data_IF_090935160364
#
_entry.id   IF_090935160364
#
_cell.length_a   1.000
_cell.length_b   1.000
_cell.length_c   1.000
_cell.angle_alpha   90.00
_cell.angle_beta   90.00
_cell.angle_gamma   90.00
#
_symmetry.space_group_name_H-M   'P 1'
#
loop_
_entity.id
_entity.type
_entity.pdbx_description
1 polymer ?
#
# COMPACT_ATOMS: atom_id res chain seq x y z
N UNK A 1 -74.13 10.40 72.01
CA UNK A 1 -73.10 11.30 71.30
C UNK A 1 -71.81 10.53 71.25
N UNK A 2 -71.93 9.85 69.83
CA UNK A 2 -71.44 8.59 69.39
C UNK A 2 -70.57 9.16 68.15
N UNK A 3 -69.33 9.05 67.60
CA UNK A 3 -68.35 9.33 67.24
C UNK A 3 -67.99 8.64 66.30
N UNK A 4 -68.35 8.70 65.03
CA UNK A 4 -68.02 7.85 63.63
C UNK A 4 -66.55 7.92 63.41
N UNK A 5 -65.67 7.04 63.61
CA UNK A 5 -64.27 7.11 62.66
C UNK A 5 -64.69 6.58 61.59
N UNK A 6 -64.07 7.78 60.40
CA UNK A 6 -63.63 7.64 58.84
C UNK A 6 -62.71 6.50 58.65
N UNK A 7 -62.58 5.40 58.42
CA UNK A 7 -61.31 4.68 57.77
C UNK A 7 -60.99 4.54 56.46
N UNK A 8 -59.98 5.57 56.07
CA UNK A 8 -59.76 5.90 54.92
C UNK A 8 -58.67 4.77 54.25
N UNK A 9 -58.91 4.22 53.07
CA UNK A 9 -58.29 3.27 52.61
C UNK A 9 -57.42 3.81 51.41
N UNK A 10 -56.23 3.44 51.73
CA UNK A 10 -55.10 4.02 51.12
C UNK A 10 -54.63 2.93 50.21
N UNK A 11 -54.84 3.43 48.39
CA UNK A 11 -54.93 2.46 47.50
C UNK A 11 -53.24 2.69 46.76
N UNK A 12 -52.63 1.47 47.40
CA UNK A 12 -51.26 1.63 46.96
C UNK A 12 -51.09 1.41 44.89
N UNK A 13 -51.18 2.62 44.44
CA UNK A 13 -50.55 2.42 42.63
C UNK A 13 -49.43 1.87 42.85
N UNK A 14 -49.17 0.48 41.97
CA UNK A 14 -47.60 -0.05 41.89
C UNK A 14 -47.25 0.73 40.39
N UNK A 15 -46.35 1.59 40.41
CA UNK A 15 -45.86 2.36 39.34
C UNK A 15 -44.93 1.74 38.30
N UNK A 16 -45.25 0.73 37.16
CA UNK A 16 -44.59 -0.19 36.72
C UNK A 16 -43.57 0.52 35.18
N UNK A 17 -42.47 0.48 36.42
CA UNK A 17 -40.91 1.50 35.59
C UNK A 17 -40.47 0.86 34.36
N UNK A 18 -40.66 1.16 33.19
CA UNK A 18 -40.47 0.79 31.86
C UNK A 18 -39.13 1.52 31.50
N UNK A 19 -37.79 0.31 32.05
CA UNK A 19 -36.70 1.04 31.48
C UNK A 19 -36.29 0.61 30.09
N UNK A 20 -36.43 1.62 29.03
CA UNK A 20 -36.13 2.13 28.01
C UNK A 20 -34.86 1.54 27.64
N UNK A 21 -34.26 0.65 27.10
CA UNK A 21 -33.17 0.32 27.40
C UNK A 21 -32.41 0.60 25.93
N UNK A 22 -31.73 1.61 25.85
CA UNK A 22 -31.39 2.59 24.31
C UNK A 22 -29.78 1.00 24.10
N UNK A 23 -30.39 0.41 23.00
CA UNK A 23 -29.15 -0.07 22.03
C UNK A 23 -28.45 1.07 21.42
N UNK A 24 -27.25 0.85 21.94
CA UNK A 24 -26.38 1.81 20.63
C UNK A 24 -25.98 1.29 19.57
N UNK A 25 -26.99 1.93 18.18
CA UNK A 25 -26.95 1.37 17.30
C UNK A 25 -25.31 1.68 17.09
N UNK A 26 -24.52 0.53 16.95
CA UNK A 26 -23.37 0.50 16.22
C UNK A 26 -22.90 0.78 15.10
N UNK A 27 -23.33 1.89 14.41
CA UNK A 27 -22.91 2.31 12.76
C UNK A 27 -21.80 1.39 12.60
N UNK A 28 -22.09 0.18 11.93
CA UNK A 28 -20.75 -0.15 11.24
C UNK A 28 -20.35 0.89 10.05
N UNK A 29 -19.31 1.78 10.40
CA UNK A 29 -18.70 2.09 9.19
C UNK A 29 -17.77 0.80 8.84
N UNK A 30 -18.49 0.06 6.89
CA UNK A 30 -17.62 -0.68 6.62
C UNK A 30 -16.59 -0.34 5.98
N UNK A 31 -15.49 -0.22 7.26
CA UNK A 31 -14.29 0.06 6.53
C UNK A 31 -13.91 -1.38 5.54
N UNK A 32 -13.29 -1.93 4.33
CA UNK A 32 -12.54 -2.75 3.97
C UNK A 32 -11.71 -3.58 4.97
N UNK A 33 -12.75 -4.50 5.53
CA UNK A 33 -11.79 -5.65 6.38
C UNK A 33 -10.76 -6.21 5.58
N UNK A 34 -9.58 -5.64 6.52
CA UNK A 34 -8.50 -6.44 5.54
C UNK A 34 -7.15 -5.65 5.25
N UNK A 35 -7.69 -4.72 4.85
CA UNK A 35 -6.18 -3.38 4.59
C UNK A 35 -5.69 -2.85 6.05
N UNK A 36 -4.43 -2.82 6.16
CA UNK A 36 -3.32 -3.16 7.20
C UNK A 36 -2.07 -1.92 6.84
N UNK A 37 -2.48 -0.88 7.80
CA UNK A 37 -1.40 0.36 7.44
C UNK A 37 -0.06 0.46 7.79
N UNK A 38 0.91 0.69 7.82
CA UNK A 38 2.55 0.42 8.05
C UNK A 38 2.17 0.75 9.25
N UNK A 39 1.89 1.56 9.92
CA UNK A 39 2.43 1.74 11.29
C UNK A 39 1.18 0.56 12.34
N UNK A 40 0.40 0.06 11.68
CA UNK A 40 -0.29 -1.24 12.59
C UNK A 40 0.15 -2.71 12.33
N UNK A 41 1.38 -2.53 10.71
CA UNK A 41 2.40 -3.78 10.47
C UNK A 41 3.26 -3.77 11.51
N UNK A 42 3.57 -2.77 11.56
CA UNK A 42 4.79 -2.56 12.96
C UNK A 42 4.52 -2.34 13.82
N UNK A 43 3.37 -2.12 14.42
CA UNK A 43 2.79 -2.29 15.67
C UNK A 43 2.83 -3.94 16.04
N UNK A 44 2.54 -4.65 15.26
CA UNK A 44 2.09 -6.12 15.22
C UNK A 44 4.00 -7.07 15.00
N UNK A 45 4.46 -6.67 15.22
CA UNK A 45 5.87 -7.40 15.17
C UNK A 45 6.53 -7.35 15.90
N UNK A 46 5.88 -7.71 17.28
CA UNK A 46 6.74 -8.49 18.31
C UNK A 46 7.97 -8.07 18.53
N UNK A 47 8.67 -7.21 19.27
CA UNK A 47 10.17 -7.16 19.41
C UNK A 47 11.08 -7.59 18.41
N UNK A 48 11.00 -7.40 17.25
CA UNK A 48 11.74 -7.48 16.61
C UNK A 48 12.92 -6.24 16.21
N UNK A 49 13.90 -6.19 16.23
CA UNK A 49 14.99 -4.70 16.14
C UNK A 49 14.21 -4.38 14.50
N UNK A 50 14.48 -3.22 14.75
CA UNK A 50 13.84 -2.42 13.09
C UNK A 50 14.97 -2.55 12.48
N UNK A 51 15.06 -2.30 11.09
CA UNK A 51 15.97 -2.35 9.49
C UNK A 51 16.55 -1.00 9.87
N UNK A 52 17.18 -1.21 8.83
CA UNK A 52 18.55 0.13 8.93
C UNK A 52 17.82 1.50 8.87
N UNK A 53 16.87 1.39 8.98
CA UNK A 53 16.01 2.93 9.13
C UNK A 53 14.53 2.69 10.09
N UNK A 54 14.74 2.81 11.29
CA UNK A 54 13.57 2.92 12.28
C UNK A 54 12.32 4.06 12.09
N UNK A 55 11.35 3.34 11.09
CA UNK A 55 10.51 4.30 10.49
C UNK A 55 9.27 4.63 11.57
N UNK A 56 9.12 3.97 12.70
CA UNK A 56 8.11 4.34 13.81
C UNK A 56 8.90 5.54 14.45
N UNK A 57 10.11 5.96 14.15
CA UNK A 57 10.91 7.01 14.58
C UNK A 57 11.20 8.33 13.91
N UNK A 58 11.70 7.81 12.37
CA UNK A 58 11.70 8.51 11.35
C UNK A 58 10.60 9.23 10.17
N UNK A 59 10.73 10.08 9.63
CA UNK A 59 9.40 10.63 9.03
C UNK A 59 9.52 9.72 7.37
N UNK A 60 9.31 8.37 7.15
CA UNK A 60 9.53 7.22 6.05
C UNK A 60 8.09 7.73 4.98
N UNK A 61 9.33 7.60 3.65
CA UNK A 61 8.12 7.78 2.71
C UNK A 61 8.50 6.60 1.45
N UNK A 62 7.81 6.24 0.42
CA UNK A 62 8.03 5.18 -0.23
C UNK A 62 8.62 5.93 -1.68
N UNK A 63 9.09 5.98 -2.52
CA UNK A 63 9.21 6.12 -3.73
C UNK A 63 8.51 4.78 -4.84
N UNK A 64 7.26 4.83 -5.43
CA UNK A 64 7.03 3.37 -6.16
C UNK A 64 7.33 3.79 -7.48
N UNK A 65 7.77 2.86 -8.50
CA UNK A 65 7.30 3.03 -9.84
C UNK A 65 6.31 1.60 -10.63
N UNK A 66 5.19 2.07 -10.85
CA UNK A 66 4.50 0.85 -11.43
C UNK A 66 4.44 0.51 -13.32
N UNK A 67 4.87 -0.27 -13.69
CA UNK A 67 4.26 -1.08 -14.65
C UNK A 67 5.99 -0.77 -16.16
N UNK A 68 6.84 -0.92 -15.08
CA UNK A 68 8.35 -0.90 -16.14
C UNK A 68 8.69 -2.18 -15.77
N UNK A 69 9.79 -2.87 -16.13
CA UNK A 69 11.17 -1.43 -16.89
C UNK A 69 10.32 -1.14 -18.19
N UNK A 70 10.90 -0.39 -18.77
CA UNK A 70 10.82 0.85 -19.70
C UNK A 70 12.05 1.58 -20.91
N UNK A 71 12.18 1.66 -21.96
CA UNK A 71 13.53 2.61 -22.12
C UNK A 71 14.04 3.66 -21.66
N UNK A 72 12.78 4.06 -20.73
CA UNK A 72 13.50 5.59 -20.04
C UNK A 72 13.86 4.92 -18.61
N UNK A 73 14.13 3.70 -18.33
CA UNK A 73 14.02 3.44 -16.80
C UNK A 73 15.07 3.46 -16.64
N UNK A 74 16.49 3.24 -17.16
CA UNK A 74 17.87 3.81 -16.81
C UNK A 74 17.96 5.26 -16.24
N UNK A 75 17.28 5.70 -17.28
CA UNK A 75 17.55 7.53 -16.56
C UNK A 75 17.28 7.36 -15.25
N UNK A 76 15.87 6.96 -15.20
CA UNK A 76 15.56 7.11 -13.53
C UNK A 76 16.64 6.14 -12.47
N UNK A 77 16.83 5.29 -12.93
CA UNK A 77 18.14 4.27 -11.96
C UNK A 77 19.37 5.64 -11.82
N UNK A 78 19.66 6.49 -13.06
CA UNK A 78 20.45 7.47 -12.74
C UNK A 78 20.40 8.48 -11.60
N UNK A 79 19.16 9.00 -11.68
CA UNK A 79 18.70 9.67 -10.89
C UNK A 79 18.63 8.86 -9.51
N UNK A 80 17.93 8.36 -9.59
CA UNK A 80 17.85 7.55 -8.01
C UNK A 80 19.36 7.71 -7.31
N UNK A 81 20.29 6.67 -8.45
CA UNK A 81 21.33 6.73 -7.76
C UNK A 81 22.30 7.97 -7.33
N UNK A 82 22.01 8.74 -8.09
CA UNK A 82 22.86 10.42 -8.22
C UNK A 82 22.39 10.96 -6.54
N UNK A 83 20.92 10.74 -6.43
CA UNK A 83 20.10 11.25 -5.05
C UNK A 83 19.90 10.36 -4.24
N UNK A 84 20.65 8.79 -4.11
CA UNK A 84 21.39 7.90 -2.87
C UNK A 84 19.81 7.50 -2.70
N UNK A 85 18.68 7.17 -3.45
CA UNK A 85 17.23 7.17 -3.04
C UNK A 85 16.99 6.10 -3.03
N UNK A 86 16.80 4.76 -2.61
CA UNK A 86 15.87 3.80 -3.07
C UNK A 86 14.63 3.40 -3.05
N UNK A 87 14.09 3.04 -4.09
CA UNK A 87 12.62 3.11 -4.35
C UNK A 87 11.94 1.24 -4.49
N UNK A 88 10.80 1.40 -4.80
CA UNK A 88 10.00 -0.29 -5.15
C UNK A 88 9.57 0.17 -6.25
N UNK A 89 9.76 -0.87 -7.30
CA UNK A 89 9.58 -1.38 -8.80
C UNK A 89 8.26 -2.39 -8.70
N UNK A 90 7.10 -1.74 -8.91
CA UNK A 90 6.32 -3.16 -9.28
C UNK A 90 5.99 -3.35 -11.12
N UNK A 91 6.77 -4.40 -11.32
CA UNK A 91 7.37 -5.07 -12.35
C UNK A 91 6.02 -5.40 -13.30
N UNK A 92 5.84 -4.88 -14.57
CA UNK A 92 4.72 -5.64 -15.79
C UNK A 92 5.44 -6.84 -16.20
N UNK A 93 4.96 -8.05 -16.80
CA UNK A 93 5.90 -8.95 -17.78
C UNK A 93 5.92 -8.63 -19.17
N UNK A 94 4.66 -8.92 -19.95
CA UNK A 94 4.73 -8.81 -21.33
C UNK A 94 5.45 -7.21 -21.62
N UNK A 95 6.62 -7.41 -22.56
CA UNK A 95 6.93 -6.00 -23.11
C UNK A 95 7.90 -5.05 -22.44
N UNK A 96 7.94 -5.60 -21.14
CA UNK A 96 8.65 -5.03 -19.57
C UNK A 96 9.97 -5.89 -19.39
N UNK A 97 9.93 -7.04 -18.40
CA UNK A 97 10.55 -7.88 -17.89
C UNK A 97 11.48 -8.52 -19.00
N UNK A 98 10.35 -9.20 -19.59
CA UNK A 98 10.90 -9.93 -20.84
C UNK A 98 11.67 -9.54 -21.57
N UNK A 99 11.58 -8.03 -22.02
CA UNK A 99 12.31 -7.41 -22.92
C UNK A 99 13.52 -6.44 -22.60
N UNK A 100 13.51 -6.02 -20.90
CA UNK A 100 14.69 -5.14 -20.38
C UNK A 100 15.10 -6.47 -18.91
N UNK A 101 15.41 -7.41 -18.76
CA UNK A 101 15.59 -8.69 -17.68
C UNK A 101 17.28 -7.81 -17.18
N UNK A 102 18.23 -7.34 -18.10
CA UNK A 102 19.56 -6.76 -17.68
C UNK A 102 18.83 -4.84 -16.69
N UNK A 103 17.67 -4.31 -17.19
CA UNK A 103 17.65 -3.42 -16.33
C UNK A 103 16.96 -3.70 -14.98
N UNK A 104 16.10 -5.10 -15.06
CA UNK A 104 15.32 -5.54 -13.33
C UNK A 104 16.64 -5.80 -12.78
N UNK A 105 17.87 -6.68 -13.10
CA UNK A 105 19.09 -7.02 -12.75
C UNK A 105 20.00 -5.53 -11.80
N UNK A 106 19.75 -4.71 -12.55
CA UNK A 106 19.98 -3.44 -12.25
C UNK A 106 19.39 -2.96 -11.26
N UNK A 107 18.35 -2.71 -11.29
CA UNK A 107 17.77 -2.22 -9.97
C UNK A 107 17.77 -2.87 -8.63
N UNK A 108 18.35 -4.28 -8.66
CA UNK A 108 18.09 -5.50 -7.73
C UNK A 108 19.85 -4.71 -7.31
N UNK A 109 20.44 -4.88 -7.93
CA UNK A 109 22.15 -4.40 -7.70
C UNK A 109 22.37 -2.99 -7.01
N UNK A 110 21.63 -1.95 -7.73
CA UNK A 110 21.41 -0.71 -6.91
C UNK A 110 20.58 -0.63 -5.40
N UNK A 111 19.77 -1.62 -5.02
CA UNK A 111 19.44 -1.77 -3.90
C UNK A 111 17.68 -1.20 -4.25
N UNK A 112 17.56 -1.28 -4.67
CA UNK A 112 15.94 -1.06 -5.16
C UNK A 112 15.23 -2.15 -4.46
N UNK A 113 14.07 -2.41 -4.45
CA UNK A 113 13.22 -3.25 -4.19
C UNK A 113 12.49 -3.53 -5.69
N UNK A 114 11.94 -5.33 -5.87
CA UNK A 114 11.78 -5.15 -7.39
C UNK A 114 10.48 -6.41 -6.92
N UNK A 115 9.18 -6.01 -7.33
CA UNK A 115 7.84 -6.84 -6.92
C UNK A 115 7.02 -7.01 -7.89
N UNK A 116 6.06 -7.73 -8.20
CA UNK A 116 5.23 -7.97 -9.65
C UNK A 116 4.45 -7.16 -9.38
N UNK A 117 4.14 -7.32 -11.15
CA UNK A 117 2.46 -5.82 -11.12
C UNK A 117 1.97 -6.56 -12.50
N UNK A 118 2.04 -7.45 -12.49
CA UNK A 118 1.16 -8.75 -13.29
C UNK A 118 1.92 -8.68 -14.67
N UNK A 119 1.63 -9.82 -15.56
CA UNK A 119 1.88 -10.34 -16.72
C UNK A 119 1.35 -9.20 -17.92
N UNK A 120 0.00 -9.05 -18.13
CA UNK A 120 -0.62 -8.30 -19.03
C UNK A 120 -1.67 -6.65 -18.31
N UNK A 121 -1.26 -6.65 -17.21
CA UNK A 121 -1.79 -5.49 -16.47
C UNK A 121 -3.23 -5.49 -16.55
N UNK A 122 -3.96 -6.71 -16.60
CA UNK A 122 -5.30 -7.01 -16.41
C UNK A 122 -6.31 -6.94 -14.90
N UNK A 123 -7.23 -6.19 -15.26
CA UNK A 123 -7.79 -6.30 -13.61
C UNK A 123 -8.17 -8.08 -12.98
N UNK A 124 -7.26 -7.95 -11.64
CA UNK A 124 -7.33 -9.19 -11.42
C UNK A 124 -8.88 -9.57 -10.94
N UNK A 125 -9.72 -8.62 -10.53
CA UNK A 125 -10.99 -9.05 -9.89
C UNK A 125 -12.02 -9.52 -10.93
N UNK A 126 -11.66 -9.41 -11.84
CA UNK A 126 -12.46 -9.93 -13.15
C UNK A 126 -11.75 -11.53 -13.75
N UNK A 127 -10.83 -12.09 -12.97
CA UNK A 127 -10.55 -13.11 -13.42
C UNK A 127 -10.34 -14.36 -12.64
N UNK A 128 -10.63 -15.69 -13.00
CA UNK A 128 -10.65 -16.43 -12.62
C UNK A 128 -9.61 -16.72 -11.48
N UNK A 129 -9.23 -17.55 -10.46
CA UNK A 129 -8.27 -17.97 -9.99
C UNK A 129 -6.45 -18.55 -11.00
N UNK A 130 -7.35 -19.42 -11.38
CA UNK A 130 -6.18 -19.84 -12.42
C UNK A 130 -5.72 -18.82 -13.56
N UNK A 131 -6.71 -17.86 -13.95
CA UNK A 131 -6.29 -16.47 -14.81
C UNK A 131 -5.25 -15.39 -13.94
N UNK A 132 -6.09 -15.54 -12.73
CA UNK A 132 -5.04 -15.05 -12.00
C UNK A 132 -3.37 -15.48 -11.59
N UNK A 133 -3.29 -16.68 -11.53
CA UNK A 133 -1.87 -17.23 -11.17
C UNK A 133 -1.20 -16.94 -13.09
N UNK A 134 -2.24 -16.94 -13.99
CA UNK A 134 -1.50 -16.95 -15.33
C UNK A 134 -0.65 -15.70 -15.45
N UNK A 135 -1.40 -14.64 -14.80
CA UNK A 135 -0.83 -12.99 -14.83
C UNK A 135 0.55 -13.00 -14.05
N UNK A 136 0.17 -14.17 -13.05
CA UNK A 136 1.33 -13.04 -11.61
C UNK A 136 1.96 -14.43 -12.01
N UNK A 137 2.86 -16.00 -11.93
CA UNK A 137 3.92 -16.52 -11.93
C UNK A 137 4.53 -16.27 -12.94
N UNK A 138 4.57 -15.78 -14.19
CA UNK A 138 5.55 -15.58 -15.22
C UNK A 138 6.55 -14.48 -14.80
N UNK A 139 6.24 -13.34 -14.47
CA UNK A 139 6.72 -12.38 -13.65
C UNK A 139 7.43 -12.43 -12.34
N UNK A 140 6.80 -13.48 -11.67
CA UNK A 140 7.77 -13.93 -10.41
C UNK A 140 8.52 -14.68 -10.95
N UNK A 141 8.91 -15.39 -12.02
CA UNK A 141 9.77 -16.05 -12.75
C UNK A 141 10.69 -14.99 -13.64
N UNK A 142 10.41 -14.30 -13.88
CA UNK A 142 11.75 -13.37 -14.81
C UNK A 142 12.09 -12.29 -13.89
N UNK A 143 11.58 -12.16 -12.69
CA UNK A 143 12.04 -11.36 -10.98
C UNK A 143 12.88 -12.34 -10.60
N UNK A 144 12.74 -13.77 -10.19
CA UNK A 144 13.34 -14.66 -10.12
C UNK A 144 14.83 -15.12 -10.31
N UNK A 145 14.88 -14.95 -11.75
CA UNK A 145 15.94 -15.17 -12.90
C UNK A 145 16.77 -14.13 -13.11
N UNK A 146 16.32 -12.76 -13.16
CA UNK A 146 16.67 -11.37 -13.10
C UNK A 146 17.90 -11.03 -11.82
N UNK A 147 17.01 -11.56 -10.40
CA UNK A 147 17.45 -11.06 -9.12
C UNK A 147 18.06 -11.82 -8.69
N UNK A 148 17.80 -13.24 -8.74
CA UNK A 148 18.18 -14.31 -7.63
C UNK A 148 17.18 -14.49 -6.55
N UNK A 149 16.08 -13.80 -6.22
CA UNK A 149 15.17 -13.76 -5.47
C UNK A 149 13.82 -13.50 -5.83
N UNK A 150 12.54 -14.86 -5.15
CA UNK A 150 11.39 -14.48 -5.15
C UNK A 150 10.68 -13.12 -5.16
N UNK A 151 10.20 -12.70 -5.80
CA UNK A 151 9.51 -11.37 -4.91
C UNK A 151 8.36 -11.87 -3.80
N UNK A 152 7.92 -10.89 -2.68
CA UNK A 152 7.21 -11.32 -2.06
C UNK A 152 6.36 -10.34 -2.05
N UNK A 153 6.30 -9.49 -2.57
CA UNK A 153 4.83 -8.17 -2.96
C UNK A 153 4.31 -8.31 -4.56
N UNK A 154 3.03 -7.68 -4.41
CA UNK A 154 2.56 -8.15 -6.07
C UNK A 154 1.67 -6.20 -5.97
N UNK A 155 1.27 -5.38 -6.50
CA UNK A 155 0.38 -4.33 -6.69
C UNK A 155 -0.33 -4.49 -7.93
N UNK A 156 -1.97 -4.83 -7.35
CA UNK A 156 -2.58 -5.56 -8.04
C UNK A 156 -2.74 -3.93 -9.33
N UNK A 157 -3.30 -4.44 -10.55
CA UNK A 157 -3.65 -3.34 -11.44
C UNK A 157 -4.78 -2.52 -10.82
N UNK A 158 -4.13 -1.01 -11.08
CA UNK A 158 -5.51 -0.38 -10.54
C UNK A 158 -5.71 0.05 -8.98
N UNK A 159 -5.35 -1.32 -8.53
CA UNK A 159 -5.57 -1.41 -7.28
C UNK A 159 -6.66 -2.47 -6.64
N UNK A 160 -7.62 -2.64 -7.69
CA UNK A 160 -8.38 -3.49 -7.62
C UNK A 160 -8.42 -5.02 -7.03
N UNK A 161 -9.00 -5.52 -5.58
CA UNK A 161 -8.62 -6.40 -5.10
C UNK A 161 -9.67 -6.93 -4.59
N UNK A 162 -9.94 -7.94 -4.20
CA UNK A 162 -10.90 -8.84 -3.45
C UNK A 162 -10.29 -10.19 -2.78
N UNK A 163 -11.62 -10.70 -2.33
CA UNK A 163 -11.10 -12.16 -0.96
C UNK A 163 -10.50 -13.05 -2.29
N UNK A 164 -10.92 -13.58 -3.44
CA UNK A 164 -10.77 -14.39 -4.51
C UNK A 164 -8.91 -14.23 -5.03
N UNK A 165 -8.75 -13.09 -5.22
CA UNK A 165 -7.58 -12.41 -5.66
C UNK A 165 -6.59 -12.42 -4.40
N UNK A 166 -6.81 -11.99 -3.05
CA UNK A 166 -6.21 -12.48 -1.65
C UNK A 166 -5.87 -14.01 -1.41
N UNK A 167 -6.72 -14.42 -1.43
CA UNK A 167 -7.07 -16.03 -1.59
C UNK A 167 -5.15 -16.63 -2.47
N UNK A 168 -5.47 -16.27 -4.07
CA UNK A 168 -4.77 -16.64 -4.83
C UNK A 168 -3.32 -16.31 -4.47
N UNK A 169 -3.11 -14.95 -4.23
CA UNK A 169 -1.87 -14.33 -3.91
C UNK A 169 -1.66 -14.82 -2.64
N UNK A 170 -2.03 -15.15 -1.77
CA UNK A 170 -1.83 -16.05 -0.14
C UNK A 170 -1.08 -17.54 -0.52
N UNK A 171 -1.82 -17.90 -1.39
CA UNK A 171 -0.84 -18.99 -1.83
C UNK A 171 0.16 -19.01 -2.87
N UNK A 172 0.48 -17.89 -3.60
CA UNK A 172 1.83 -17.40 -4.26
C UNK A 172 2.87 -16.67 -3.34
N UNK A 173 2.41 -16.73 -2.41
CA UNK A 173 3.53 -16.13 -1.25
C UNK A 173 3.49 -14.52 -1.43
N UNK A 174 2.63 -13.95 -1.91
CA UNK A 174 2.76 -12.39 -1.87
C UNK A 174 1.62 -11.81 -1.28
N UNK A 175 2.15 -10.69 -0.48
CA UNK A 175 1.56 -8.95 0.08
C UNK A 175 1.24 -8.36 -1.16
N UNK A 176 -0.10 -7.47 -0.95
CA UNK A 176 -0.60 -6.72 -1.79
C UNK A 176 -0.19 -5.53 -1.43
N UNK A 177 0.46 -4.52 -1.98
CA UNK A 177 1.21 -2.82 -1.96
C UNK A 177 0.04 -2.39 -2.38
N UNK A 178 -0.45 -1.14 -1.81
CA UNK A 178 -1.42 0.11 -2.40
C UNK A 178 -0.65 1.25 -2.18
N UNK A 179 -1.33 2.14 -2.58
CA UNK A 179 -0.57 3.88 -2.78
C UNK A 179 -1.56 4.74 -1.51
N UNK A 180 -1.13 5.97 -0.74
CA UNK A 180 -1.75 6.60 -0.49
C UNK A 180 -1.79 8.28 -1.30
N UNK A 181 -0.60 8.37 -2.20
CA UNK A 181 -0.25 9.67 -2.94
C UNK A 181 -0.40 9.31 -4.33
N UNK A 182 -0.98 9.86 -4.86
CA UNK A 182 -0.92 9.62 -6.90
C UNK A 182 -0.74 10.77 -7.27
N UNK A 183 0.19 10.92 -8.28
CA UNK A 183 0.88 11.90 -8.70
C UNK A 183 -0.19 11.92 -10.23
N UNK A 184 -0.92 11.57 -10.61
CA UNK A 184 -1.87 11.27 -11.74
C UNK A 184 -0.71 12.10 -13.21
N UNK A 185 -0.01 11.11 -13.24
CA UNK A 185 1.82 11.64 -13.97
C UNK A 185 1.51 10.72 -15.97
N UNK A 186 -0.16 9.94 -15.29
CA UNK A 186 0.13 9.48 -17.11
C UNK A 186 -1.10 10.36 -17.62
N UNK A 187 -1.64 11.50 -16.87
CA UNK A 187 -2.54 12.25 -17.31
C UNK A 187 -2.39 13.76 -17.38
N UNK A 188 -0.48 13.96 -17.72
CA UNK A 188 0.14 15.05 -17.96
C UNK A 188 1.49 14.83 -18.07
N UNK A 189 2.29 15.81 -18.72
CA UNK A 189 3.51 16.49 -18.95
C UNK A 189 4.05 16.94 -18.19
N UNK A 190 3.45 17.78 -17.73
CA UNK A 190 3.72 19.06 -16.88
C UNK A 190 4.71 18.20 -15.42
N UNK A 191 6.04 18.25 -15.23
CA UNK A 191 6.58 18.33 -14.32
C UNK A 191 6.64 18.42 -12.94
N UNK A 192 6.05 19.85 -13.14
CA UNK A 192 6.19 21.09 -11.91
C UNK A 192 4.61 20.74 -11.31
N UNK A 193 3.67 20.45 -11.84
CA UNK A 193 2.25 19.95 -11.94
C UNK A 193 2.13 18.28 -10.55
N UNK A 194 3.36 17.51 -11.62
CA UNK A 194 3.26 16.11 -11.66
C UNK A 194 4.33 16.51 -9.68
N UNK A 195 5.04 16.67 -9.65
CA UNK A 195 6.11 16.97 -7.94
C UNK A 195 4.86 17.91 -7.38
N UNK A 196 3.96 18.91 -7.64
CA UNK A 196 3.05 19.55 -6.53
C UNK A 196 2.23 18.69 -6.29
N UNK A 197 1.35 17.82 -7.21
CA UNK A 197 0.42 16.97 -6.65
C UNK A 197 1.06 15.75 -5.41
N UNK A 198 2.67 14.97 -5.86
CA UNK A 198 3.32 14.38 -5.18
C UNK A 198 3.00 14.66 -3.69
N UNK A 199 3.74 16.48 -3.45
CA UNK A 199 4.29 16.89 -2.94
C UNK A 199 2.89 17.44 -1.19
N UNK A 200 1.85 17.62 -2.20
CA UNK A 200 0.50 18.14 -1.69
C UNK A 200 -0.72 17.22 -0.85
N UNK A 201 0.03 15.83 -1.31
CA UNK A 201 -0.51 14.54 -0.62
C UNK A 201 0.08 13.75 0.41
N UNK A 202 1.70 13.85 -0.03
CA UNK A 202 2.56 13.40 1.24
C UNK A 202 2.62 13.45 2.60
N UNK A 203 2.27 12.60 3.48
CA UNK A 203 2.41 12.52 4.64
C UNK A 203 3.26 10.83 5.21
N UNK A 204 3.58 11.00 6.66
CA UNK A 204 4.44 10.10 7.02
C UNK A 204 3.69 8.77 6.79
N UNK A 205 4.65 7.96 6.47
CA UNK A 205 4.65 6.29 5.82
C UNK A 205 4.04 6.50 4.49
N UNK A 206 3.65 7.46 3.88
CA UNK A 206 2.91 7.79 2.72
C UNK A 206 4.04 6.77 1.38
N UNK A 207 3.54 6.35 0.64
CA UNK A 207 3.45 5.51 -0.34
C UNK A 207 3.22 5.94 -1.88
N UNK A 208 3.97 7.05 -2.33
CA UNK A 208 3.51 7.84 -4.14
C UNK A 208 3.94 6.41 -5.02
N UNK A 209 2.98 6.55 -5.75
CA UNK A 209 2.37 6.09 -6.85
C UNK A 209 3.18 6.93 -8.04
N UNK A 210 3.87 6.60 -9.09
CA UNK A 210 4.24 6.94 -10.38
C UNK A 210 4.52 5.55 -11.17
N UNK A 211 4.79 6.50 -12.44
CA UNK A 211 5.20 5.57 -13.76
C UNK A 211 6.21 6.00 -14.83
N UNK A 212 7.71 5.67 -14.60
CA UNK A 212 8.38 6.25 -15.02
C UNK A 212 8.48 5.85 -16.82
N UNK A 213 7.82 5.25 -17.40
CA UNK A 213 7.38 5.96 -19.20
C UNK A 213 6.72 6.79 -19.50
N UNK A 214 6.17 7.77 -18.39
CA UNK A 214 5.48 8.68 -18.78
C UNK A 214 6.32 10.02 -19.01
N UNK A 215 6.29 10.98 -19.63
CA UNK A 215 7.66 11.78 -19.61
C UNK A 215 8.08 12.95 -18.92
N UNK A 216 6.26 13.34 -18.34
CA UNK A 216 7.14 14.05 -17.21
C UNK A 216 7.38 13.63 -15.71
N UNK A 217 7.39 12.71 -15.67
CA UNK A 217 7.91 11.50 -14.81
C UNK A 217 9.02 11.76 -14.22
N UNK A 218 10.17 11.24 -14.69
CA UNK A 218 11.20 11.07 -14.25
C UNK A 218 12.31 13.06 -14.44
N UNK A 219 11.66 13.86 -15.17
CA UNK A 219 11.70 14.69 -14.63
C UNK A 219 11.36 15.47 -13.39
N UNK A 220 10.46 15.45 -12.70
CA UNK A 220 10.13 15.83 -11.86
C UNK A 220 10.39 14.80 -9.74
N UNK A 221 11.09 13.54 -10.66
CA UNK A 221 11.39 12.79 -9.87
C UNK A 221 12.95 13.94 -8.48
N UNK A 222 13.77 14.66 -8.77
CA UNK A 222 14.80 14.96 -7.84
C UNK A 222 14.34 16.45 -7.37
N UNK A 223 13.51 17.24 -8.15
CA UNK A 223 12.52 17.86 -7.03
C UNK A 223 11.65 17.49 -6.05
N UNK A 224 11.18 16.49 -6.27
CA UNK A 224 10.18 15.62 -5.52
C UNK A 224 10.93 14.79 -4.14
N UNK A 225 12.31 14.59 -4.45
CA UNK A 225 13.07 14.02 -3.57
C UNK A 225 13.97 15.24 -2.50
N UNK A 226 14.20 16.54 -3.35
CA UNK A 226 14.51 17.32 -2.53
C UNK A 226 13.37 18.24 -1.43
N UNK A 227 12.84 18.64 -2.05
CA UNK A 227 11.81 19.12 -1.24
C UNK A 227 11.25 18.22 -0.47
N UNK A 228 10.82 16.86 -0.43
CA UNK A 228 10.76 16.06 0.60
C UNK A 228 11.64 15.55 1.57
N UNK A 229 13.15 15.80 1.12
CA UNK A 229 13.86 16.00 2.43
C UNK A 229 14.43 17.00 2.81
N UNK A 230 13.66 18.34 2.16
CA UNK A 230 13.96 19.75 2.79
C UNK A 230 12.75 19.59 4.10
N UNK A 231 11.57 18.78 3.92
CA UNK A 231 10.67 18.83 5.07
C UNK A 231 10.56 17.27 5.69
N UNK A 232 12.13 16.73 6.19
CA UNK A 232 12.49 15.99 7.21
C UNK A 232 12.16 14.53 6.84
N UNK A 233 11.60 14.14 5.49
CA UNK A 233 11.72 12.59 4.72
C UNK A 233 12.78 11.71 4.65
N UNK A 234 12.58 10.84 5.30
CA UNK A 234 13.22 9.43 4.85
C UNK A 234 12.54 8.78 3.54
N UNK A 235 13.49 8.31 2.44
CA UNK A 235 13.67 7.73 1.75
C UNK A 235 13.46 6.11 1.75
N UNK A 236 12.69 5.36 1.91
CA UNK A 236 12.65 3.70 2.27
C UNK A 236 12.32 2.91 1.11
N UNK A 237 12.28 1.97 0.97
CA UNK A 237 11.72 0.76 0.02
C UNK A 237 10.38 0.26 0.84
N UNK A 238 9.37 -0.25 0.31
CA UNK A 238 8.18 -0.72 0.82
C UNK A 238 8.74 -1.82 1.89
N UNK A 239 9.19 -2.95 2.15
CA UNK A 239 9.57 -3.56 2.93
C UNK A 239 10.29 -2.99 3.99
N UNK A 240 10.77 -1.79 3.86
CA UNK A 240 11.83 -0.95 4.65
C UNK A 240 10.92 -0.30 5.83
N UNK A 241 9.52 0.04 5.05
CA UNK A 241 8.79 0.93 5.90
C UNK A 241 7.75 0.29 6.24
N UNK A 242 7.70 -1.39 6.29
CA UNK A 242 7.29 -2.16 6.74
C UNK A 242 7.72 -2.66 8.03
N UNK A 243 8.82 -2.47 8.03
CA UNK A 243 10.18 -3.15 9.11
C UNK A 243 10.12 -2.32 10.20
N UNK A 244 9.78 -3.78 11.65
CA UNK A 244 10.28 -4.94 11.99
C UNK A 244 9.35 -5.87 10.96
N UNK A 245 8.13 -5.55 10.64
CA UNK A 245 7.03 -6.20 10.31
C UNK A 245 7.67 -6.95 8.86
N UNK A 246 7.02 -8.18 8.83
CA UNK A 246 7.53 -8.72 7.11
C UNK A 246 6.18 -8.57 6.36
N UNK A 247 5.78 -8.23 5.10
CA UNK A 247 4.38 -8.12 4.38
C UNK A 247 4.00 -9.28 4.61
N UNK A 248 2.50 -9.92 4.82
CA UNK A 248 2.15 -11.34 5.00
C UNK A 248 1.54 -11.97 3.85
N UNK A 249 1.14 -12.97 2.97
CA UNK A 249 1.09 -13.38 2.02
C UNK A 249 -0.80 -13.39 2.11
N UNK A 250 -1.08 -12.67 0.85
CA UNK A 250 -2.69 -12.46 0.59
C UNK A 250 -2.55 -11.30 1.30
N UNK A 251 -2.68 -10.37 2.62
CA UNK A 251 -2.69 -9.48 2.92
C UNK A 251 -2.84 -8.01 2.18
N UNK A 252 -3.55 -7.02 2.30
CA UNK A 252 -3.41 -5.81 1.64
C UNK A 252 -2.99 -4.39 2.38
N UNK A 253 -1.50 -3.99 1.94
CA UNK A 253 -1.14 -2.68 2.72
C UNK A 253 -1.42 -1.44 1.76
N UNK A 254 -1.74 -0.66 3.06
CA UNK A 254 -1.75 1.23 2.64
C UNK A 254 -1.54 1.90 3.53
N UNK A 255 -1.57 3.03 3.67
CA UNK A 255 -1.37 3.72 4.13
C UNK A 255 -2.61 4.57 4.78
#
# INVERSE_FOLDING_TARGET
MMRVMNRTRLTRTTGLLLAAALLPVLTACSTLTGVISPAEARDDADGRAAGPVDCAEAKCVVLTFDGGPSAPTPKLLDVLKREKVPATFFLQGKGHTDTYPQTVTRMAKEGHEVANHTLTHKNLTELTPDEIRAEVEPVQKDIEAATGKVPNLLRPPGGATNDDVSDVLRELGLAQALWSVTAKDFQTTDSALIKQRVLDQTERDGIILLHERYAGTIPAVPGIISELRAKGYTFVTFSQLMSPAVPRPGEVYRP
#
